data_IF_218542346109
#
_entry.id   IF_218542346109
#
_cell.length_a   1.000
_cell.length_b   1.000
_cell.length_c   1.000
_cell.angle_alpha   90.00
_cell.angle_beta   90.00
_cell.angle_gamma   90.00
#
_symmetry.space_group_name_H-M   'P 1'
#
loop_
_entity.id
_entity.type
_entity.pdbx_description
1 polymer ?
2 non-polymer ?
3 non-polymer ?
4 water ?
#
# COMPACT_ATOMS: atom_id res chain seq x y z
N UNK A 1 -21.21 12.60 -8.37
CA UNK A 1 -20.34 11.49 -8.92
C UNK A 1 -21.24 10.31 -9.34
N UNK A 2 -20.88 9.58 -10.45
CA UNK A 2 -21.59 8.39 -10.89
C UNK A 2 -21.31 7.15 -10.07
N UNK A 3 -21.93 6.02 -10.42
CA UNK A 3 -21.71 4.76 -9.69
C UNK A 3 -20.22 4.44 -9.74
N UNK A 4 -19.70 3.77 -8.72
CA UNK A 4 -18.27 3.45 -8.68
C UNK A 4 -17.70 2.84 -9.96
N UNK A 5 -18.36 1.80 -10.48
CA UNK A 5 -17.85 1.14 -11.65
C UNK A 5 -17.82 2.09 -12.86
N UNK A 6 -18.85 2.95 -12.97
CA UNK A 6 -18.91 3.95 -14.04
C UNK A 6 -17.77 4.99 -13.89
N UNK A 7 -17.50 5.39 -12.67
CA UNK A 7 -16.40 6.32 -12.44
C UNK A 7 -15.05 5.69 -12.79
N UNK A 8 -14.87 4.44 -12.43
CA UNK A 8 -13.62 3.74 -12.75
C UNK A 8 -13.40 3.73 -14.26
N UNK A 9 -14.46 3.43 -15.01
CA UNK A 9 -14.37 3.42 -16.46
C UNK A 9 -14.02 4.78 -17.00
N UNK A 10 -14.68 5.80 -16.47
CA UNK A 10 -14.41 7.14 -16.90
C UNK A 10 -12.96 7.53 -16.63
N UNK A 11 -12.40 7.08 -15.50
CA UNK A 11 -11.01 7.32 -15.20
C UNK A 11 -10.07 6.67 -16.23
N UNK A 12 -10.36 5.43 -16.66
CA UNK A 12 -9.56 4.80 -17.77
C UNK A 12 -9.65 5.61 -19.06
N UNK A 13 -10.85 6.03 -19.45
CA UNK A 13 -10.99 6.75 -20.69
C UNK A 13 -10.29 8.11 -20.61
N UNK A 14 -10.26 8.73 -19.44
CA UNK A 14 -9.64 10.05 -19.34
C UNK A 14 -8.12 9.98 -19.16
N UNK A 15 -7.63 8.93 -18.50
CA UNK A 15 -6.21 8.75 -18.30
C UNK A 15 -5.53 8.00 -19.44
N UNK A 16 -6.32 7.31 -20.28
CA UNK A 16 -5.75 6.36 -21.26
C UNK A 16 -4.91 5.27 -20.60
N UNK A 17 -5.22 4.95 -19.36
CA UNK A 17 -4.48 3.97 -18.58
C UNK A 17 -5.39 2.91 -18.03
N UNK A 18 -4.77 1.84 -17.49
CA UNK A 18 -5.53 0.80 -16.80
C UNK A 18 -5.63 1.10 -15.32
N UNK A 19 -6.84 0.97 -14.80
CA UNK A 19 -7.14 1.06 -13.39
C UNK A 19 -7.47 -0.34 -12.89
N UNK A 20 -7.00 -0.66 -11.68
CA UNK A 20 -7.39 -1.85 -11.01
C UNK A 20 -7.94 -1.51 -9.65
N UNK A 21 -9.08 -2.07 -9.28
CA UNK A 21 -9.73 -1.64 -8.10
C UNK A 21 -10.47 -2.78 -7.48
N UNK A 22 -10.42 -2.80 -6.18
CA UNK A 22 -11.33 -3.58 -5.41
C UNK A 22 -11.77 -2.80 -4.17
N UNK A 23 -12.97 -3.13 -3.72
CA UNK A 23 -13.61 -2.63 -2.51
C UNK A 23 -14.11 -3.86 -1.77
N UNK A 24 -13.67 -4.06 -0.53
CA UNK A 24 -13.90 -5.31 0.23
C UNK A 24 -14.29 -4.99 1.66
N UNK A 25 -15.27 -5.67 2.21
CA UNK A 25 -15.57 -5.52 3.64
C UNK A 25 -14.39 -6.02 4.45
N UNK A 26 -13.87 -5.20 5.37
CA UNK A 26 -12.71 -5.60 6.18
C UNK A 26 -13.02 -6.79 7.08
N UNK A 27 -14.19 -6.76 7.73
CA UNK A 27 -14.50 -7.80 8.69
C UNK A 27 -14.73 -9.15 8.01
N UNK A 28 -15.41 -9.19 6.89
CA UNK A 28 -15.82 -10.48 6.30
C UNK A 28 -15.10 -10.88 5.04
N UNK A 29 -14.53 -9.93 4.31
CA UNK A 29 -13.95 -10.24 3.05
C UNK A 29 -14.90 -10.18 1.87
N UNK A 30 -16.17 -9.86 2.09
CA UNK A 30 -17.09 -9.69 0.98
C UNK A 30 -16.51 -8.69 -0.02
N UNK A 31 -16.51 -9.08 -1.28
CA UNK A 31 -16.10 -8.21 -2.36
C UNK A 31 -17.29 -7.44 -2.88
N UNK A 32 -17.21 -6.11 -2.88
CA UNK A 32 -18.28 -5.23 -3.32
C UNK A 32 -18.12 -4.69 -4.68
N UNK A 33 -16.92 -4.31 -5.04
CA UNK A 33 -16.63 -3.80 -6.36
C UNK A 33 -15.33 -4.41 -6.74
N UNK A 34 -15.26 -4.79 -8.00
CA UNK A 34 -14.05 -5.37 -8.54
C UNK A 34 -13.95 -4.91 -10.00
N UNK A 35 -12.76 -4.43 -10.35
CA UNK A 35 -12.47 -4.00 -11.70
C UNK A 35 -11.02 -4.35 -12.00
N UNK A 36 -10.78 -5.18 -12.99
CA UNK A 36 -9.46 -5.68 -13.32
C UNK A 36 -8.80 -6.25 -12.07
N UNK A 37 -9.58 -6.94 -11.25
CA UNK A 37 -9.07 -7.31 -9.94
C UNK A 37 -8.09 -8.49 -9.98
N UNK A 38 -8.02 -9.19 -11.11
CA UNK A 38 -7.05 -10.26 -11.29
C UNK A 38 -5.93 -9.89 -12.24
N UNK A 39 -5.84 -8.59 -12.61
CA UNK A 39 -4.76 -8.12 -13.44
C UNK A 39 -3.63 -7.58 -12.56
N UNK A 40 -2.41 -7.66 -13.11
CA UNK A 40 -1.21 -7.23 -12.38
C UNK A 40 -0.97 -5.74 -12.48
N UNK A 41 -0.52 -5.17 -11.36
CA UNK A 41 -0.13 -3.77 -11.26
C UNK A 41 1.11 -3.72 -10.41
N UNK A 42 2.03 -2.79 -10.72
CA UNK A 42 3.15 -2.55 -9.81
C UNK A 42 2.65 -2.13 -8.42
N UNK A 43 3.22 -2.72 -7.36
CA UNK A 43 2.89 -2.30 -5.97
C UNK A 43 3.44 -0.97 -5.61
N UNK A 44 4.65 -0.64 -6.06
CA UNK A 44 5.33 0.55 -5.58
C UNK A 44 5.40 0.52 -4.04
N UNK A 45 5.33 1.69 -3.39
CA UNK A 45 5.48 1.71 -1.94
C UNK A 45 4.32 1.07 -1.20
N UNK A 46 3.24 0.69 -1.89
CA UNK A 46 2.21 -0.08 -1.18
C UNK A 46 2.75 -1.39 -0.60
N UNK A 47 3.86 -1.91 -1.16
CA UNK A 47 4.42 -3.16 -0.63
C UNK A 47 4.84 -2.99 0.83
N UNK A 48 5.07 -1.76 1.28
CA UNK A 48 5.60 -1.55 2.63
C UNK A 48 4.67 -2.10 3.70
N UNK A 49 3.36 -2.13 3.45
CA UNK A 49 2.47 -2.72 4.46
C UNK A 49 2.72 -4.22 4.60
N UNK A 50 2.87 -4.92 3.49
CA UNK A 50 3.19 -6.35 3.55
C UNK A 50 4.53 -6.59 4.22
N UNK A 51 5.52 -5.78 3.85
CA UNK A 51 6.84 -5.82 4.46
C UNK A 51 6.74 -5.78 5.98
N UNK A 52 6.02 -4.82 6.52
CA UNK A 52 5.99 -4.73 7.97
C UNK A 52 5.05 -5.77 8.60
N UNK A 53 4.14 -6.35 7.81
CA UNK A 53 3.50 -7.55 8.29
C UNK A 53 4.51 -8.69 8.51
N UNK A 54 5.44 -8.87 7.58
CA UNK A 54 6.48 -9.89 7.72
C UNK A 54 7.39 -9.62 8.92
N UNK A 55 7.72 -8.35 9.15
CA UNK A 55 8.51 -7.97 10.32
C UNK A 55 7.76 -8.33 11.58
N UNK A 56 6.46 -7.99 11.65
CA UNK A 56 5.65 -8.30 12.81
C UNK A 56 5.53 -9.79 13.06
N UNK A 57 5.43 -10.58 11.99
CA UNK A 57 5.39 -12.04 12.14
C UNK A 57 6.68 -12.50 12.85
N UNK A 58 7.83 -11.97 12.45
CA UNK A 58 9.08 -12.32 13.10
C UNK A 58 9.05 -11.90 14.58
N UNK A 59 8.52 -10.71 14.89
CA UNK A 59 8.39 -10.26 16.27
C UNK A 59 7.54 -11.26 17.07
N UNK A 60 6.42 -11.65 16.52
CA UNK A 60 5.52 -12.55 17.23
C UNK A 60 6.20 -13.91 17.53
N UNK A 61 7.04 -14.35 16.60
CA UNK A 61 7.77 -15.62 16.74
C UNK A 61 8.99 -15.53 17.67
N UNK A 62 9.36 -14.34 18.10
CA UNK A 62 10.52 -14.17 18.96
C UNK A 62 11.79 -14.05 18.16
N UNK A 63 11.72 -13.84 16.85
CA UNK A 63 12.89 -13.72 16.00
C UNK A 63 13.30 -12.28 15.72
N UNK A 64 12.53 -11.31 16.24
CA UNK A 64 12.77 -9.89 16.02
C UNK A 64 12.19 -9.17 17.20
N UNK A 65 12.63 -7.92 17.42
CA UNK A 65 12.01 -7.02 18.41
C UNK A 65 11.82 -5.69 17.74
N UNK A 66 10.65 -5.06 17.93
CA UNK A 66 10.50 -3.69 17.42
C UNK A 66 11.47 -2.72 18.08
N UNK A 67 11.95 -3.05 19.28
CA UNK A 67 12.93 -2.21 19.96
C UNK A 67 14.31 -2.26 19.36
N UNK A 68 14.65 -3.35 18.65
CA UNK A 68 16.05 -3.58 18.30
C UNK A 68 16.59 -2.45 17.45
N UNK A 69 17.74 -1.88 17.86
CA UNK A 69 18.32 -0.77 17.11
C UNK A 69 19.20 -1.30 15.99
N UNK A 70 18.96 -0.80 14.77
CA UNK A 70 19.81 -1.09 13.63
C UNK A 70 20.64 0.12 13.29
N UNK A 71 21.95 -0.11 13.24
CA UNK A 71 22.88 0.89 12.85
C UNK A 71 23.23 0.65 11.38
N UNK A 72 23.27 1.69 10.60
CA UNK A 72 23.52 1.57 9.18
C UNK A 72 24.43 2.69 8.75
N UNK A 73 24.84 2.66 7.52
CA UNK A 73 25.86 3.55 6.98
C UNK A 73 25.28 4.38 5.87
N UNK A 74 25.94 5.49 5.58
CA UNK A 74 25.47 6.39 4.53
C UNK A 74 25.39 5.70 3.16
N UNK A 75 26.30 4.76 2.92
CA UNK A 75 26.29 4.00 1.66
C UNK A 75 25.13 3.02 1.55
N UNK A 76 24.39 2.82 2.62
CA UNK A 76 23.16 2.03 2.56
C UNK A 76 21.96 2.81 2.10
N UNK A 77 22.06 4.13 2.06
CA UNK A 77 20.89 4.93 1.73
C UNK A 77 20.63 4.96 0.25
N UNK A 78 19.35 4.89 -0.12
CA UNK A 78 18.89 5.08 -1.47
C UNK A 78 18.04 6.35 -1.57
N UNK A 79 17.58 6.67 -2.78
CA UNK A 79 16.80 7.85 -3.01
C UNK A 79 15.57 7.91 -2.10
N UNK A 80 15.47 9.02 -1.37
CA UNK A 80 14.32 9.44 -0.55
C UNK A 80 14.33 8.73 0.80
N UNK A 81 15.02 9.37 1.72
CA UNK A 81 15.35 8.85 3.06
C UNK A 81 15.08 9.91 4.11
N UNK A 82 13.87 10.47 4.15
CA UNK A 82 13.65 11.67 4.97
C UNK A 82 13.92 11.46 6.45
N UNK A 83 13.62 10.27 6.95
CA UNK A 83 13.86 9.93 8.34
C UNK A 83 15.23 9.30 8.50
N UNK A 84 15.50 8.28 7.71
CA UNK A 84 16.70 7.48 7.91
C UNK A 84 17.98 8.27 7.69
N UNK A 85 17.97 9.29 6.81
CA UNK A 85 19.21 10.06 6.62
C UNK A 85 19.58 10.85 7.88
N UNK A 86 18.65 11.00 8.81
CA UNK A 86 18.85 11.76 10.04
C UNK A 86 19.50 10.96 11.16
N UNK A 87 19.69 9.66 10.96
CA UNK A 87 20.07 8.75 12.03
C UNK A 87 21.28 7.91 11.69
N UNK A 88 22.22 8.49 10.93
CA UNK A 88 23.46 7.78 10.67
C UNK A 88 24.32 7.63 11.94
N UNK A 89 24.19 8.53 12.90
CA UNK A 89 24.98 8.38 14.13
C UNK A 89 24.38 7.44 15.13
N UNK A 90 23.05 7.46 15.25
CA UNK A 90 22.39 6.81 16.36
C UNK A 90 21.52 5.63 15.98
N UNK A 91 21.31 5.38 14.67
CA UNK A 91 20.51 4.27 14.24
C UNK A 91 19.02 4.49 14.48
N UNK A 92 18.25 3.47 14.08
CA UNK A 92 16.78 3.48 14.24
C UNK A 92 16.34 2.13 14.72
N UNK A 93 15.31 2.08 15.55
CA UNK A 93 14.75 0.80 15.92
C UNK A 93 13.99 0.16 14.76
N UNK A 94 13.82 -1.16 14.79
CA UNK A 94 13.02 -1.84 13.78
C UNK A 94 11.62 -1.20 13.70
N UNK A 95 10.98 -0.95 14.83
CA UNK A 95 9.68 -0.30 14.81
C UNK A 95 9.71 1.11 14.21
N UNK A 96 10.75 1.90 14.51
CA UNK A 96 10.90 3.21 13.88
C UNK A 96 11.07 3.08 12.38
N UNK A 97 11.80 2.07 11.93
CA UNK A 97 11.97 1.83 10.51
C UNK A 97 10.63 1.53 9.84
N UNK A 98 9.79 0.70 10.46
CA UNK A 98 8.47 0.43 9.87
C UNK A 98 7.59 1.68 9.88
N UNK A 99 7.68 2.49 10.93
CA UNK A 99 6.92 3.74 10.92
C UNK A 99 7.44 4.66 9.81
N UNK A 100 8.76 4.75 9.62
CA UNK A 100 9.26 5.63 8.58
C UNK A 100 8.85 5.10 7.18
N UNK A 101 8.92 3.80 6.99
CA UNK A 101 8.51 3.21 5.70
C UNK A 101 7.04 3.46 5.40
N UNK A 102 6.18 3.16 6.37
CA UNK A 102 4.73 3.28 6.11
C UNK A 102 4.22 4.70 6.21
N UNK A 103 4.70 5.48 7.15
CA UNK A 103 4.13 6.82 7.37
C UNK A 103 4.82 7.93 6.60
N UNK A 104 6.04 7.67 6.11
CA UNK A 104 6.81 8.64 5.35
C UNK A 104 7.26 8.12 3.99
N UNK A 105 7.02 6.85 3.70
CA UNK A 105 7.51 6.22 2.46
C UNK A 105 9.05 6.31 2.35
N UNK A 106 9.74 6.23 3.48
CA UNK A 106 11.21 6.25 3.53
C UNK A 106 11.75 5.00 2.87
N UNK A 107 12.48 5.20 1.76
CA UNK A 107 12.94 4.09 0.97
C UNK A 107 14.06 3.30 1.57
N UNK A 108 15.00 4.01 2.22
CA UNK A 108 16.08 3.30 2.89
C UNK A 108 15.56 2.47 4.07
N UNK A 109 14.59 3.04 4.83
CA UNK A 109 13.98 2.26 5.88
C UNK A 109 13.39 0.95 5.34
N UNK A 110 12.69 1.04 4.22
CA UNK A 110 12.12 -0.14 3.61
C UNK A 110 13.22 -1.18 3.24
N UNK A 111 14.31 -0.71 2.63
CA UNK A 111 15.36 -1.64 2.26
C UNK A 111 15.99 -2.27 3.48
N UNK A 112 16.23 -1.48 4.54
CA UNK A 112 16.77 -2.04 5.76
C UNK A 112 15.87 -3.16 6.31
N UNK A 113 14.56 -2.90 6.36
CA UNK A 113 13.63 -3.91 6.80
C UNK A 113 13.61 -5.12 5.81
N UNK A 114 13.66 -4.88 4.52
CA UNK A 114 13.64 -5.97 3.54
C UNK A 114 14.81 -6.92 3.82
N UNK A 115 15.98 -6.36 4.19
CA UNK A 115 17.11 -7.18 4.48
C UNK A 115 16.77 -8.13 5.64
N UNK A 116 16.01 -7.68 6.65
CA UNK A 116 15.73 -8.49 7.83
C UNK A 116 14.76 -9.65 7.54
N UNK A 117 14.05 -9.62 6.42
CA UNK A 117 13.08 -10.66 6.14
C UNK A 117 13.54 -11.53 4.97
N UNK A 118 14.83 -11.46 4.57
CA UNK A 118 15.35 -12.27 3.48
C UNK A 118 15.25 -11.66 2.11
N UNK A 119 15.12 -10.32 2.03
CA UNK A 119 15.07 -9.63 0.75
C UNK A 119 13.78 -9.86 0.03
N UNK A 120 13.71 -9.46 -1.23
CA UNK A 120 12.51 -9.70 -2.04
C UNK A 120 12.10 -11.17 -2.06
N UNK A 121 13.06 -12.10 -2.14
CA UNK A 121 12.71 -13.51 -2.13
C UNK A 121 12.06 -13.94 -0.81
N UNK A 122 12.60 -13.45 0.29
CA UNK A 122 12.07 -13.74 1.60
C UNK A 122 10.66 -13.19 1.79
N UNK A 123 10.43 -11.97 1.30
CA UNK A 123 9.08 -11.39 1.43
C UNK A 123 8.09 -12.16 0.56
N UNK A 124 8.52 -12.56 -0.65
CA UNK A 124 7.66 -13.35 -1.52
C UNK A 124 7.33 -14.68 -0.83
N UNK A 125 8.32 -15.32 -0.20
CA UNK A 125 8.06 -16.57 0.54
C UNK A 125 7.04 -16.34 1.66
N UNK A 126 7.13 -15.22 2.38
CA UNK A 126 6.16 -14.90 3.41
C UNK A 126 4.75 -14.80 2.81
N UNK A 127 4.65 -14.12 1.67
CA UNK A 127 3.35 -14.04 0.97
C UNK A 127 2.79 -15.43 0.68
N UNK A 128 3.62 -16.31 0.13
CA UNK A 128 3.16 -17.68 -0.12
C UNK A 128 2.72 -18.36 1.17
N UNK A 129 3.41 -18.12 2.27
CA UNK A 129 3.06 -18.72 3.55
C UNK A 129 1.75 -18.26 4.14
N UNK A 130 1.30 -17.07 3.74
CA UNK A 130 -0.02 -16.58 4.17
C UNK A 130 -1.07 -16.82 3.08
N UNK A 131 -0.73 -17.60 2.04
CA UNK A 131 -1.70 -17.98 1.05
C UNK A 131 -1.90 -17.03 -0.11
N UNK A 132 -1.01 -16.05 -0.27
CA UNK A 132 -1.02 -15.18 -1.46
C UNK A 132 -0.06 -15.82 -2.47
N UNK A 133 -0.62 -16.43 -3.51
CA UNK A 133 0.15 -17.09 -4.52
C UNK A 133 0.41 -16.23 -5.76
N UNK A 134 0.12 -14.94 -5.68
CA UNK A 134 0.18 -14.06 -6.82
C UNK A 134 1.16 -12.88 -6.63
N UNK A 135 1.06 -12.19 -5.52
CA UNK A 135 1.92 -11.04 -5.26
C UNK A 135 3.38 -11.46 -5.25
N UNK A 136 4.27 -10.65 -5.82
CA UNK A 136 5.68 -10.98 -5.87
C UNK A 136 6.49 -9.71 -5.72
N UNK A 137 7.54 -9.80 -4.91
CA UNK A 137 8.55 -8.76 -4.87
C UNK A 137 9.84 -9.35 -5.40
N UNK A 138 10.50 -8.60 -6.29
CA UNK A 138 11.67 -9.05 -7.04
C UNK A 138 12.87 -8.14 -6.81
N UNK A 139 12.63 -6.85 -6.56
CA UNK A 139 13.69 -5.84 -6.49
C UNK A 139 13.55 -5.04 -5.20
N UNK A 140 14.54 -4.22 -5.00
CA UNK A 140 14.62 -3.35 -3.83
C UNK A 140 14.21 -1.94 -4.22
N UNK A 141 14.09 -1.06 -3.20
CA UNK A 141 13.91 0.34 -3.53
C UNK A 141 15.20 0.89 -4.15
N UNK A 142 15.13 1.70 -5.21
CA UNK A 142 13.90 2.21 -5.82
C UNK A 142 13.56 1.53 -7.17
N UNK A 143 14.39 0.55 -7.58
CA UNK A 143 14.15 -0.10 -8.88
C UNK A 143 12.79 -0.76 -8.95
N UNK A 144 12.20 -1.17 -7.81
CA UNK A 144 10.90 -1.83 -7.84
C UNK A 144 9.79 -0.94 -8.37
N UNK A 145 10.02 0.37 -8.55
CA UNK A 145 9.02 1.30 -9.09
C UNK A 145 9.09 1.50 -10.59
N UNK A 146 9.92 0.70 -11.29
CA UNK A 146 10.18 0.97 -12.71
C UNK A 146 8.96 0.82 -13.60
N UNK A 147 8.07 -0.11 -13.25
CA UNK A 147 6.80 -0.22 -13.93
C UNK A 147 6.93 -0.35 -15.46
N UNK A 148 7.81 -1.25 -15.87
CA UNK A 148 7.90 -1.51 -17.31
C UNK A 148 6.63 -2.18 -17.80
N UNK A 149 6.14 -1.79 -19.00
CA UNK A 149 4.93 -2.37 -19.53
C UNK A 149 5.10 -3.88 -19.60
N UNK A 150 4.09 -4.58 -19.08
CA UNK A 150 4.10 -6.03 -19.16
C UNK A 150 5.06 -6.79 -18.26
N UNK A 151 5.85 -6.10 -17.46
CA UNK A 151 6.81 -6.75 -16.58
C UNK A 151 6.12 -7.24 -15.32
N UNK A 152 6.22 -8.52 -15.02
CA UNK A 152 5.57 -9.09 -13.85
C UNK A 152 6.32 -8.81 -12.53
N UNK A 153 7.56 -8.34 -12.60
CA UNK A 153 8.29 -8.10 -11.35
C UNK A 153 7.57 -7.06 -10.46
N UNK A 154 7.61 -7.32 -9.15
CA UNK A 154 7.18 -6.33 -8.16
C UNK A 154 5.70 -5.96 -8.34
N UNK A 155 4.86 -6.92 -8.67
CA UNK A 155 3.46 -6.72 -8.91
C UNK A 155 2.57 -7.44 -7.91
N UNK A 156 1.35 -6.94 -7.83
CA UNK A 156 0.24 -7.59 -7.13
C UNK A 156 -0.97 -7.56 -8.06
N UNK A 157 -2.09 -8.08 -7.58
CA UNK A 157 -3.37 -7.78 -8.23
C UNK A 157 -4.23 -7.12 -7.17
N UNK A 158 -5.25 -6.35 -7.59
CA UNK A 158 -6.10 -5.73 -6.55
C UNK A 158 -6.71 -6.78 -5.61
N UNK A 159 -7.18 -7.90 -6.16
CA UNK A 159 -7.79 -8.92 -5.33
C UNK A 159 -6.78 -9.53 -4.35
N UNK A 160 -5.58 -9.80 -4.83
CA UNK A 160 -4.54 -10.39 -3.98
C UNK A 160 -4.20 -9.45 -2.84
N UNK A 161 -3.92 -8.20 -3.19
CA UNK A 161 -3.47 -7.23 -2.20
C UNK A 161 -4.58 -7.01 -1.15
N UNK A 162 -5.83 -6.89 -1.58
CA UNK A 162 -6.90 -6.70 -0.60
C UNK A 162 -7.00 -7.90 0.34
N UNK A 163 -6.98 -9.12 -0.23
CA UNK A 163 -7.05 -10.33 0.61
C UNK A 163 -5.87 -10.36 1.58
N UNK A 164 -4.67 -10.06 1.09
CA UNK A 164 -3.48 -10.09 1.93
C UNK A 164 -3.54 -9.06 3.04
N UNK A 165 -3.98 -7.83 2.72
CA UNK A 165 -4.12 -6.82 3.74
C UNK A 165 -5.11 -7.28 4.81
N UNK A 166 -6.25 -7.85 4.40
CA UNK A 166 -7.22 -8.33 5.34
C UNK A 166 -6.61 -9.42 6.23
N UNK A 167 -5.86 -10.34 5.63
CA UNK A 167 -5.22 -11.41 6.42
C UNK A 167 -4.30 -10.82 7.47
N UNK A 168 -3.49 -9.83 7.09
CA UNK A 168 -2.54 -9.26 8.05
C UNK A 168 -3.24 -8.53 9.17
N UNK A 169 -4.31 -7.80 8.84
CA UNK A 169 -4.99 -6.94 9.82
C UNK A 169 -5.92 -7.69 10.74
N UNK A 170 -6.52 -8.80 10.27
CA UNK A 170 -7.68 -9.38 10.96
C UNK A 170 -7.67 -10.88 11.16
N UNK A 171 -6.81 -11.65 10.49
CA UNK A 171 -7.00 -13.09 10.47
C UNK A 171 -6.41 -13.81 11.66
N UNK A 172 -5.78 -13.12 12.59
CA UNK A 172 -5.13 -13.73 13.73
C UNK A 172 -3.92 -14.57 13.35
N UNK A 173 -3.39 -14.34 12.15
CA UNK A 173 -2.04 -14.81 11.81
C UNK A 173 -0.99 -14.05 12.63
N UNK A 174 -1.17 -12.72 12.71
CA UNK A 174 -0.41 -11.88 13.59
C UNK A 174 -1.10 -11.81 14.95
N UNK A 175 -0.32 -11.57 15.99
CA UNK A 175 -0.85 -11.38 17.33
C UNK A 175 -1.74 -10.16 17.40
N UNK A 176 -2.53 -10.08 18.47
CA UNK A 176 -3.42 -8.93 18.63
C UNK A 176 -2.62 -7.64 18.61
N UNK A 177 -1.52 -7.57 19.36
CA UNK A 177 -0.74 -6.37 19.40
C UNK A 177 -0.16 -6.03 18.07
N UNK A 178 0.31 -7.04 17.32
CA UNK A 178 0.86 -6.81 15.99
C UNK A 178 -0.20 -6.32 15.00
N UNK A 179 -1.38 -6.92 15.02
CA UNK A 179 -2.47 -6.41 14.19
C UNK A 179 -2.75 -4.94 14.49
N UNK A 180 -2.79 -4.60 15.78
CA UNK A 180 -3.06 -3.23 16.19
C UNK A 180 -1.96 -2.29 15.73
N UNK A 181 -0.72 -2.74 15.79
CA UNK A 181 0.41 -1.93 15.35
C UNK A 181 0.36 -1.65 13.86
N UNK A 182 0.09 -2.69 13.05
CA UNK A 182 0.07 -2.51 11.60
C UNK A 182 -0.99 -1.47 11.24
N UNK A 183 -2.18 -1.63 11.83
CA UNK A 183 -3.27 -0.68 11.62
C UNK A 183 -2.84 0.72 12.00
N UNK A 184 -2.26 0.89 13.19
CA UNK A 184 -1.88 2.24 13.63
C UNK A 184 -0.87 2.88 12.69
N UNK A 185 0.10 2.12 12.17
CA UNK A 185 1.03 2.68 11.21
C UNK A 185 0.29 3.25 10.00
N UNK A 186 -0.70 2.52 9.48
CA UNK A 186 -1.49 3.05 8.35
C UNK A 186 -2.32 4.26 8.73
N UNK A 187 -2.89 4.28 9.94
CA UNK A 187 -3.62 5.45 10.42
C UNK A 187 -2.71 6.66 10.44
N UNK A 188 -1.44 6.46 10.80
CA UNK A 188 -0.44 7.49 10.96
C UNK A 188 0.21 7.97 9.68
N UNK A 189 -0.22 7.50 8.49
CA UNK A 189 0.42 7.98 7.27
C UNK A 189 0.47 9.50 7.22
N UNK A 190 1.64 10.05 6.96
CA UNK A 190 1.80 11.49 6.82
C UNK A 190 1.85 11.93 5.38
N UNK A 191 2.06 11.01 4.44
CA UNK A 191 2.20 11.41 3.04
C UNK A 191 0.87 11.85 2.45
N UNK A 192 -0.15 11.01 2.59
CA UNK A 192 -1.48 11.28 2.04
C UNK A 192 -2.57 11.40 3.08
N UNK A 193 -2.44 10.78 4.24
CA UNK A 193 -3.51 10.77 5.21
C UNK A 193 -4.11 12.13 5.55
N UNK A 194 -3.27 13.10 5.95
CA UNK A 194 -3.82 14.40 6.31
C UNK A 194 -4.51 15.09 5.12
N UNK A 195 -3.95 14.98 3.93
CA UNK A 195 -4.60 15.56 2.76
C UNK A 195 -5.95 14.89 2.51
N UNK A 196 -5.99 13.58 2.56
CA UNK A 196 -7.25 12.88 2.38
C UNK A 196 -8.29 13.33 3.42
N UNK A 197 -7.90 13.41 4.69
CA UNK A 197 -8.87 13.89 5.71
C UNK A 197 -9.42 15.26 5.37
N UNK A 198 -8.57 16.12 4.82
CA UNK A 198 -8.98 17.51 4.56
C UNK A 198 -10.10 17.56 3.51
N UNK A 199 -10.22 16.53 2.68
CA UNK A 199 -11.24 16.45 1.63
C UNK A 199 -12.32 15.39 1.87
N UNK A 200 -12.25 14.67 2.97
CA UNK A 200 -13.30 13.72 3.30
C UNK A 200 -14.39 14.44 4.09
N UNK A 201 -15.64 14.06 3.86
CA UNK A 201 -16.69 14.58 4.72
C UNK A 201 -16.43 14.19 6.15
N UNK A 202 -16.95 14.96 7.07
CA UNK A 202 -16.93 14.58 8.47
C UNK A 202 -17.50 13.17 8.64
N UNK A 203 -16.86 12.40 9.52
CA UNK A 203 -17.33 11.08 9.87
C UNK A 203 -16.61 9.95 9.18
N UNK A 204 -15.82 10.23 8.15
CA UNK A 204 -15.17 9.17 7.37
C UNK A 204 -13.77 8.91 7.90
N UNK A 205 -13.54 7.65 8.26
CA UNK A 205 -12.26 7.08 8.67
C UNK A 205 -11.33 6.91 7.48
N UNK A 206 -10.05 7.24 7.64
CA UNK A 206 -9.05 6.83 6.65
C UNK A 206 -7.80 6.32 7.32
N UNK A 207 -7.25 5.24 6.74
CA UNK A 207 -5.87 4.78 7.00
C UNK A 207 -5.34 4.38 5.63
N UNK A 208 -4.04 4.52 5.36
CA UNK A 208 -3.62 4.28 4.00
C UNK A 208 -2.10 4.11 3.87
N UNK A 209 -1.73 3.53 2.74
CA UNK A 209 -0.37 3.65 2.21
C UNK A 209 -0.47 3.85 0.72
N UNK A 210 0.27 4.83 0.21
CA UNK A 210 0.29 5.11 -1.22
C UNK A 210 1.58 4.60 -1.89
N UNK A 211 1.60 4.69 -3.22
CA UNK A 211 2.77 4.43 -4.02
C UNK A 211 2.74 5.20 -5.29
N UNK A 212 3.92 5.43 -5.86
CA UNK A 212 4.06 6.11 -7.15
C UNK A 212 5.22 5.50 -7.89
N UNK A 213 5.10 5.37 -9.20
CA UNK A 213 6.19 4.83 -10.01
C UNK A 213 6.21 5.44 -11.39
N UNK A 214 6.89 4.78 -12.34
CA UNK A 214 7.01 5.29 -13.73
C UNK A 214 5.79 5.01 -14.60
N UNK A 215 5.77 5.66 -15.77
CA UNK A 215 4.76 5.43 -16.76
C UNK A 215 3.38 5.66 -16.17
N UNK A 216 3.30 6.56 -15.19
CA UNK A 216 2.00 6.89 -14.62
C UNK A 216 1.62 6.02 -13.45
N UNK A 217 2.42 5.02 -13.08
CA UNK A 217 2.02 4.12 -12.01
C UNK A 217 1.74 4.88 -10.72
N UNK A 218 0.61 4.52 -10.07
CA UNK A 218 0.17 5.19 -8.86
C UNK A 218 -0.75 4.25 -8.13
N UNK A 219 -0.77 4.28 -6.80
CA UNK A 219 -1.65 3.39 -6.11
C UNK A 219 -1.89 3.79 -4.69
N UNK A 220 -2.91 3.18 -4.13
CA UNK A 220 -3.26 3.36 -2.73
C UNK A 220 -3.91 2.08 -2.22
N UNK A 221 -3.54 1.74 -0.98
CA UNK A 221 -4.15 0.67 -0.22
C UNK A 221 -4.71 1.31 1.07
N UNK A 222 -6.02 1.26 1.24
CA UNK A 222 -6.67 2.06 2.25
C UNK A 222 -7.72 1.32 3.00
N UNK A 223 -8.01 1.83 4.19
CA UNK A 223 -9.18 1.46 4.98
C UNK A 223 -10.08 2.72 5.03
N UNK A 224 -11.37 2.54 4.79
CA UNK A 224 -12.29 3.67 4.64
C UNK A 224 -13.64 3.27 5.19
N UNK A 225 -14.34 4.21 5.83
CA UNK A 225 -15.73 3.96 6.15
C UNK A 225 -16.34 5.10 6.87
N UNK A 226 -17.67 5.15 6.89
CA UNK A 226 -18.40 6.16 7.62
C UNK A 226 -18.49 5.77 9.11
N UNK A 227 -19.01 6.74 9.86
CA UNK A 227 -19.20 6.52 11.25
C UNK A 227 -17.87 6.21 11.95
N UNK A 228 -16.77 6.79 11.44
CA UNK A 228 -15.44 6.70 12.04
C UNK A 228 -14.99 5.26 12.23
N UNK A 229 -15.35 4.40 11.29
CA UNK A 229 -15.00 2.95 11.33
C UNK A 229 -14.27 2.56 10.07
N UNK A 230 -13.27 1.66 10.23
CA UNK A 230 -12.54 1.09 9.12
C UNK A 230 -13.43 -0.04 8.52
N UNK A 231 -14.43 0.32 7.74
CA UNK A 231 -15.41 -0.64 7.29
C UNK A 231 -14.89 -1.46 6.11
N UNK A 232 -14.21 -0.81 5.18
CA UNK A 232 -13.80 -1.45 3.92
C UNK A 232 -12.34 -1.23 3.61
N UNK A 233 -11.75 -2.24 2.99
CA UNK A 233 -10.49 -2.11 2.30
C UNK A 233 -10.78 -1.61 0.90
N UNK A 234 -10.06 -0.58 0.45
CA UNK A 234 -10.12 -0.11 -0.91
C UNK A 234 -8.72 -0.11 -1.45
N UNK A 235 -8.52 -0.82 -2.57
CA UNK A 235 -7.24 -0.90 -3.25
C UNK A 235 -7.45 -0.35 -4.64
N UNK A 236 -6.68 0.67 -5.02
CA UNK A 236 -6.71 1.25 -6.37
C UNK A 236 -5.31 1.37 -6.90
N UNK A 237 -5.07 0.81 -8.08
CA UNK A 237 -3.83 0.96 -8.82
C UNK A 237 -4.12 1.55 -10.19
N UNK A 238 -3.18 2.37 -10.66
CA UNK A 238 -3.18 2.92 -12.02
C UNK A 238 -1.87 2.54 -12.66
N UNK A 239 -1.89 2.27 -13.97
CA UNK A 239 -0.65 2.03 -14.69
C UNK A 239 -0.82 2.46 -16.14
N UNK A 240 0.36 2.74 -16.74
CA UNK A 240 0.44 3.01 -18.20
C UNK A 240 -0.48 4.15 -18.67
N UNK A 241 -0.33 5.28 -17.97
CA UNK A 241 -0.98 6.53 -18.35
C UNK A 241 0.08 7.62 -18.38
N UNK A 242 0.01 8.55 -19.34
CA UNK A 242 0.96 9.65 -19.42
C UNK A 242 0.52 10.88 -18.61
N UNK A 243 -0.56 10.76 -17.84
CA UNK A 243 -1.16 11.90 -17.21
C UNK A 243 -0.31 12.51 -16.08
N UNK A 244 -0.51 13.80 -15.84
CA UNK A 244 0.08 14.45 -14.71
C UNK A 244 -0.23 13.76 -13.38
N UNK A 245 0.71 13.86 -12.46
CA UNK A 245 0.44 13.38 -11.10
C UNK A 245 -0.86 13.98 -10.56
N UNK A 246 -1.08 15.27 -10.78
CA UNK A 246 -2.28 15.91 -10.28
C UNK A 246 -3.53 15.22 -10.77
N UNK A 247 -3.57 14.91 -12.10
CA UNK A 247 -4.75 14.30 -12.66
C UNK A 247 -4.91 12.85 -12.21
N UNK A 248 -3.81 12.13 -12.05
CA UNK A 248 -3.92 10.77 -11.49
C UNK A 248 -4.47 10.82 -10.08
N UNK A 249 -3.97 11.76 -9.25
CA UNK A 249 -4.53 11.90 -7.91
C UNK A 249 -6.03 12.27 -7.94
N UNK A 250 -6.40 13.18 -8.83
CA UNK A 250 -7.80 13.56 -8.98
C UNK A 250 -8.70 12.40 -9.38
N UNK A 251 -8.20 11.55 -10.26
CA UNK A 251 -9.02 10.43 -10.68
C UNK A 251 -9.19 9.41 -9.54
N UNK A 252 -8.12 9.13 -8.81
CA UNK A 252 -8.25 8.25 -7.63
C UNK A 252 -9.23 8.87 -6.64
N UNK A 253 -9.09 10.16 -6.37
CA UNK A 253 -10.04 10.83 -5.49
C UNK A 253 -11.47 10.74 -6.02
N UNK A 254 -11.64 10.83 -7.35
CA UNK A 254 -12.97 10.76 -7.91
C UNK A 254 -13.59 9.39 -7.72
N UNK A 255 -12.79 8.33 -7.82
CA UNK A 255 -13.30 7.01 -7.47
C UNK A 255 -13.75 6.96 -6.01
N UNK A 256 -12.93 7.55 -5.12
CA UNK A 256 -13.32 7.67 -3.73
C UNK A 256 -14.64 8.42 -3.57
N UNK A 257 -14.82 9.52 -4.30
CA UNK A 257 -16.05 10.29 -4.22
C UNK A 257 -17.24 9.44 -4.62
N UNK A 258 -17.10 8.65 -5.70
CA UNK A 258 -18.16 7.76 -6.14
C UNK A 258 -18.53 6.75 -5.05
N UNK A 259 -17.52 6.18 -4.37
CA UNK A 259 -17.81 5.27 -3.26
C UNK A 259 -18.58 5.95 -2.16
N UNK A 260 -18.14 7.14 -1.78
CA UNK A 260 -18.77 7.90 -0.65
C UNK A 260 -20.22 8.24 -0.98
N UNK A 261 -20.48 8.64 -2.23
CA UNK A 261 -21.82 9.03 -2.67
C UNK A 261 -22.75 7.84 -2.87
N UNK A 262 -22.21 6.64 -3.04
CA UNK A 262 -22.95 5.44 -3.30
C UNK A 262 -22.43 4.35 -2.34
N UNK A 263 -22.44 4.59 -1.04
CA UNK A 263 -21.80 3.64 -0.12
C UNK A 263 -22.59 2.37 0.19
N UNK A 264 -23.91 2.49 0.25
CA UNK A 264 -24.72 1.34 0.68
C UNK A 264 -25.05 0.32 -0.40
N UNK A 265 -24.21 -0.67 -0.59
CA UNK A 265 -24.34 -1.70 -1.64
C UNK A 265 -24.16 -3.09 -1.12
#
# INVERSE_FOLDING_TARGET
SPQPLEQIKLSESQLSGRVGMIEMDLASGRTLTAWRADERFPMMSTFKVVLCGAVLARVDAGDEQLERKIHYRQQDLVDYSPVSEKHLADGMTVGELCAAAITMSDNSAANLLLATVGGPAGLTAFLRQIGDNVTRLDRWETELNEALPGDARDTTTPASMAATLRKLLTSQRLSARSQRQLLQWMVDDRVAGPLIRSVLPAGWFIADRTGAGERGARGIVALLGPNNKAERIVVIYLRDTPASMAERNQQIAGIGAALIEHWQR
#
